data_IF_530549776526
#
_entry.id   IF_530549776526
#
_cell.length_a   1.000
_cell.length_b   1.000
_cell.length_c   1.000
_cell.angle_alpha   90.00
_cell.angle_beta   90.00
_cell.angle_gamma   90.00
#
_symmetry.space_group_name_H-M   'P 1'
#
loop_
_entity.id
_entity.type
_entity.pdbx_description
1 polymer ?
#
# COMPACT_ATOMS: atom_id res chain seq x y z
N UNK A 1 6.54 -5.31 -8.78
CA UNK A 1 7.04 -5.38 -10.10
C UNK A 1 7.89 -4.21 -10.67
N UNK A 2 9.00 -4.12 -11.47
CA UNK A 2 9.58 -2.95 -12.14
C UNK A 2 8.81 -2.43 -13.35
N UNK A 3 7.94 -3.26 -14.31
CA UNK A 3 7.44 -3.17 -14.80
C UNK A 3 6.03 -3.07 -14.63
N UNK A 4 5.04 -1.94 -15.51
CA UNK A 4 3.57 -1.85 -15.09
C UNK A 4 2.69 -3.47 -15.34
N UNK A 5 2.04 -3.98 -14.49
CA UNK A 5 1.08 -4.95 -14.79
C UNK A 5 0.62 -5.19 -15.97
N UNK A 6 0.43 -6.58 -16.06
CA UNK A 6 -0.29 -6.74 -17.11
C UNK A 6 -1.60 -6.37 -17.22
N UNK A 7 -2.72 -6.08 -18.11
CA UNK A 7 -3.68 -4.86 -18.33
C UNK A 7 -4.66 -6.66 -18.30
N UNK A 8 -5.98 -6.69 -16.95
CA UNK A 8 -7.12 -7.20 -16.75
C UNK A 8 -8.21 -6.82 -18.23
N UNK A 9 -8.28 -7.87 -18.46
CA UNK A 9 -10.20 -7.91 -19.65
C UNK A 9 -10.43 -9.23 -19.65
N UNK A 10 -11.40 -9.77 -20.68
CA UNK A 10 -12.03 -11.23 -20.88
C UNK A 10 -11.85 -11.63 -21.52
N UNK A 11 -10.70 -11.14 -22.63
CA UNK A 11 -9.96 -12.43 -23.10
C UNK A 11 -7.95 -12.67 -22.84
N UNK A 12 -7.48 -11.43 -21.92
CA UNK A 12 -6.16 -11.82 -21.33
C UNK A 12 -6.29 -11.77 -19.67
N UNK A 13 -5.07 -12.62 -19.28
CA UNK A 13 -5.05 -12.77 -17.52
C UNK A 13 -4.00 -11.55 -17.76
N UNK A 14 -4.44 -10.60 -16.23
CA UNK A 14 -3.27 -9.31 -16.17
C UNK A 14 -2.29 -9.83 -15.01
N UNK A 15 -1.74 -8.43 -13.51
CA UNK A 15 -1.13 -8.73 -12.75
C UNK A 15 0.32 -8.75 -13.64
N UNK A 16 0.89 -10.10 -12.67
CA UNK A 16 2.63 -10.28 -13.04
C UNK A 16 2.86 -10.58 -14.61
N UNK A 17 3.65 -10.20 -15.29
CA UNK A 17 4.06 -10.98 -16.15
C UNK A 17 3.99 -11.93 -17.12
N UNK A 18 4.44 -13.05 -15.57
CA UNK A 18 4.46 -14.45 -15.97
C UNK A 18 2.61 -14.98 -15.76
N UNK A 19 2.03 -14.17 -16.21
CA UNK A 19 0.73 -14.61 -16.12
C UNK A 19 0.11 -14.98 -17.49
N UNK A 20 0.88 -14.84 -17.99
CA UNK A 20 0.14 -14.70 -19.62
C UNK A 20 0.63 -16.12 -19.81
N UNK A 21 1.41 -17.20 -18.72
CA UNK A 21 1.55 -18.25 -19.36
C UNK A 21 0.74 -18.58 -18.01
N UNK A 22 0.61 -18.78 -16.91
CA UNK A 22 -0.27 -19.04 -15.92
C UNK A 22 -1.78 -19.20 -15.66
N UNK A 23 -1.84 -17.59 -16.63
CA UNK A 23 -3.48 -18.09 -16.86
C UNK A 23 -4.09 -18.29 -15.11
N UNK A 24 -3.42 -17.42 -14.41
CA UNK A 24 -4.37 -17.22 -12.77
C UNK A 24 -5.22 -16.12 -13.11
N UNK A 25 -6.48 -16.14 -12.54
CA UNK A 25 -8.04 -15.83 -12.56
C UNK A 25 -7.49 -14.63 -11.48
N UNK A 26 -8.01 -13.24 -11.99
CA UNK A 26 -7.99 -12.18 -10.74
C UNK A 26 -8.88 -12.18 -9.74
N UNK A 27 -9.62 -12.90 -9.69
CA UNK A 27 -10.74 -13.51 -8.57
C UNK A 27 -10.24 -14.87 -8.37
N UNK A 28 -9.93 -14.78 -7.05
CA UNK A 28 -9.39 -15.95 -6.19
C UNK A 28 -10.04 -16.11 -4.88
N UNK A 29 -10.11 -17.74 -4.81
CA UNK A 29 -11.05 -18.20 -3.75
C UNK A 29 -12.08 -19.25 -4.11
N UNK A 30 -13.03 -19.42 -3.05
CA UNK A 30 -13.78 -21.09 -3.11
C UNK A 30 -15.07 -20.82 -4.21
N UNK A 31 -14.35 -21.72 -5.24
CA UNK A 31 -15.48 -22.13 -6.27
C UNK A 31 -16.73 -22.74 -5.51
N UNK A 32 -16.66 -23.54 -4.63
CA UNK A 32 -17.97 -24.05 -4.03
C UNK A 32 -19.32 -23.70 -3.68
N UNK A 33 -19.22 -22.09 -4.04
CA UNK A 33 -20.35 -20.98 -3.11
C UNK A 33 -20.91 -20.78 -4.36
N UNK A 34 -20.76 -21.18 -5.72
CA UNK A 34 -22.10 -20.87 -6.36
C UNK A 34 -21.79 -19.39 -7.19
N UNK A 35 -20.78 -18.41 -6.86
CA UNK A 35 -21.11 -17.08 -6.87
C UNK A 35 -21.26 -16.60 -8.46
N UNK A 36 -22.01 -16.04 -8.57
CA UNK A 36 -22.31 -15.30 -10.05
C UNK A 36 -21.50 -14.16 -10.00
N UNK A 37 -20.33 -14.17 -11.06
CA UNK A 37 -19.67 -12.49 -10.77
C UNK A 37 -20.31 -12.05 -12.12
N UNK A 38 -20.85 -10.42 -11.55
CA UNK A 38 -21.66 -9.82 -13.17
C UNK A 38 -20.17 -8.10 -12.87
N UNK A 39 -20.63 -7.44 -13.95
CA UNK A 39 -20.03 -6.58 -14.34
C UNK A 39 -18.40 -6.34 -14.67
N UNK A 40 -17.78 -7.93 -14.42
CA UNK A 40 -16.43 -7.91 -14.74
C UNK A 40 -15.33 -6.64 -15.37
N UNK A 41 -15.90 -6.10 -16.75
CA UNK A 41 -15.57 -5.22 -17.23
C UNK A 41 -14.71 -3.57 -16.18
N UNK A 42 -15.85 -3.26 -15.15
CA UNK A 42 -15.79 -2.50 -14.11
C UNK A 42 -14.47 -3.10 -13.36
N UNK A 43 -14.24 -3.87 -12.76
CA UNK A 43 -13.54 -4.38 -12.20
C UNK A 43 -11.84 -4.28 -12.45
N UNK A 44 -12.06 -5.06 -14.05
CA UNK A 44 -10.67 -4.72 -14.72
C UNK A 44 -10.51 -3.37 -14.46
N UNK A 45 -11.43 -2.46 -15.30
CA UNK A 45 -10.89 -1.17 -15.33
C UNK A 45 -10.14 -0.67 -13.93
N UNK A 46 -10.85 -1.03 -12.94
CA UNK A 46 -10.62 -0.84 -11.32
C UNK A 46 -9.52 -0.67 -11.27
N UNK A 47 -9.06 -2.01 -11.65
CA UNK A 47 -7.74 -2.99 -10.83
C UNK A 47 -6.68 -2.34 -11.91
N UNK A 48 -7.09 -2.50 -13.15
CA UNK A 48 -6.21 -1.70 -13.76
C UNK A 48 -5.40 -0.38 -13.79
N UNK A 49 -6.64 0.67 -13.28
CA UNK A 49 -6.10 1.82 -12.88
C UNK A 49 -5.33 1.58 -11.27
N UNK A 50 -5.64 1.38 -11.00
CA UNK A 50 -5.05 1.50 -9.33
C UNK A 50 -3.96 0.11 -9.36
N UNK A 51 -3.06 -0.54 -10.14
CA UNK A 51 -2.07 -1.43 -10.69
C UNK A 51 -1.21 -0.17 -11.55
N UNK A 52 -1.58 0.42 -11.82
CA UNK A 52 -0.71 1.20 -12.64
C UNK A 52 -0.08 2.41 -11.63
N UNK A 53 -0.27 2.40 -10.45
CA UNK A 53 0.25 3.55 -9.66
C UNK A 53 1.74 2.80 -9.15
N UNK A 54 2.32 3.57 -9.87
CA UNK A 54 4.30 3.51 -9.27
C UNK A 54 4.14 4.18 -7.59
N UNK A 55 5.17 3.16 -7.01
CA UNK A 55 5.61 3.38 -5.91
C UNK A 55 6.81 3.77 -5.86
N UNK A 56 7.56 3.96 -4.90
CA UNK A 56 8.96 3.89 -4.38
C UNK A 56 9.09 3.77 -2.77
N UNK A 57 10.58 3.54 -2.62
CA UNK A 57 10.81 3.33 -0.94
C UNK A 57 10.93 4.59 -0.63
N UNK A 58 10.27 5.01 0.68
CA UNK A 58 10.90 6.22 1.61
C UNK A 58 12.11 5.87 2.11
N UNK A 59 13.47 6.45 1.26
CA UNK A 59 14.47 6.33 2.10
C UNK A 59 14.80 6.90 3.01
N UNK A 60 14.51 7.72 3.40
CA UNK A 60 14.41 8.66 4.64
C UNK A 60 14.20 8.29 5.81
N UNK A 61 12.85 7.53 6.03
CA UNK A 61 12.69 7.00 6.90
C UNK A 61 13.35 5.27 7.02
N UNK A 62 13.51 4.62 5.54
CA UNK A 62 14.30 3.40 6.35
C UNK A 62 15.52 3.73 6.63
N UNK A 63 16.40 4.60 6.34
CA UNK A 63 17.50 4.93 6.60
C UNK A 63 17.62 5.73 8.47
N UNK A 64 16.33 6.55 8.48
CA UNK A 64 16.38 6.84 9.92
C UNK A 64 16.11 5.22 10.24
N UNK A 65 15.35 4.54 10.65
CA UNK A 65 15.09 3.14 11.33
C UNK A 65 15.77 2.52 11.12
N UNK A 66 17.52 2.26 9.84
CA UNK A 66 18.37 1.47 10.58
C UNK A 66 19.51 2.25 11.01
N UNK A 67 19.37 3.11 11.35
CA UNK A 67 20.13 4.06 12.07
C UNK A 67 19.75 4.31 13.65
N UNK A 68 19.23 5.62 13.93
CA UNK A 68 18.94 6.31 14.81
C UNK A 68 17.49 5.75 15.32
N UNK A 69 16.44 5.07 14.79
CA UNK A 69 15.13 4.48 14.57
C UNK A 69 14.85 3.01 14.91
N UNK A 70 15.70 2.18 15.73
CA UNK A 70 16.27 1.03 15.72
C UNK A 70 15.65 0.75 16.73
N UNK A 71 15.37 1.07 17.60
CA UNK A 71 14.80 1.34 18.94
C UNK A 71 12.95 1.14 18.74
N UNK A 72 12.30 1.86 17.65
CA UNK A 72 10.85 1.26 17.61
C UNK A 72 10.54 0.74 16.75
N UNK A 73 11.68 -0.42 16.38
CA UNK A 73 11.52 -1.84 15.68
C UNK A 73 11.71 -3.30 16.37
N UNK A 74 12.87 -2.46 17.44
CA UNK A 74 13.15 -3.60 18.41
C UNK A 74 12.10 -4.00 19.52
N UNK A 75 11.73 -3.37 19.99
CA UNK A 75 10.81 -3.35 21.17
C UNK A 75 9.98 -3.76 21.56
N UNK A 76 9.12 -4.76 20.68
CA UNK A 76 8.29 -5.98 20.56
C UNK A 76 8.70 -7.07 20.12
N UNK A 77 8.66 -8.24 20.68
CA UNK A 77 8.99 -9.37 20.24
C UNK A 77 7.98 -10.42 21.05
N UNK A 78 7.00 -11.19 20.51
CA UNK A 78 6.68 -12.62 20.06
C UNK A 78 7.59 -12.77 18.67
N UNK A 79 8.45 -13.86 18.60
CA UNK A 79 9.28 -14.58 17.70
C UNK A 79 8.75 -14.78 16.16
N UNK A 80 7.50 -14.05 16.05
CA UNK A 80 6.75 -14.35 14.47
C UNK A 80 6.72 -13.07 14.05
N UNK A 81 6.20 -12.27 14.68
CA UNK A 81 6.91 -10.80 14.13
C UNK A 81 7.80 -10.03 14.07
N UNK A 82 8.83 -10.63 14.45
CA UNK A 82 10.36 -10.32 13.83
C UNK A 82 10.49 -10.25 12.70
N UNK A 83 10.31 -11.82 12.32
CA UNK A 83 10.78 -12.97 10.76
C UNK A 83 10.22 -11.56 9.51
N UNK A 84 8.55 -10.78 9.94
CA UNK A 84 8.30 -10.32 8.80
C UNK A 84 8.54 -9.33 9.15
N UNK A 85 9.42 -8.35 9.84
CA UNK A 85 9.72 -6.80 10.01
C UNK A 85 10.90 -6.73 9.41
N UNK A 86 11.88 -8.03 9.77
CA UNK A 86 13.25 -8.03 9.00
C UNK A 86 12.86 -8.21 7.59
N UNK A 87 11.96 -9.20 7.65
CA UNK A 87 12.18 -9.25 5.80
C UNK A 87 11.65 -8.23 5.20
N UNK A 88 10.64 -7.15 5.62
CA UNK A 88 10.02 -6.23 5.13
C UNK A 88 11.30 -5.24 5.13
N UNK A 89 11.85 -4.90 6.14
CA UNK A 89 13.24 -3.44 5.64
C UNK A 89 14.25 -4.35 5.02
N UNK A 90 14.64 -5.76 4.75
CA UNK A 90 15.90 -5.93 3.83
C UNK A 90 14.90 -5.93 2.40
N UNK A 91 13.41 -6.14 1.69
CA UNK A 91 12.91 -5.71 0.97
C UNK A 91 13.05 -4.22 0.37
N UNK A 92 12.73 -3.38 1.55
CA UNK A 92 12.75 -2.21 1.23
C UNK A 92 14.19 -1.83 0.93
N UNK A 93 15.37 -1.83 1.72
CA UNK A 93 16.93 -1.93 1.08
C UNK A 93 16.75 -2.30 -0.08
N UNK A 94 16.07 -3.20 -0.98
CA UNK A 94 16.39 -4.14 -2.11
C UNK A 94 15.71 -3.11 -2.96
N UNK A 95 15.23 -2.54 -2.71
CA UNK A 95 13.76 -1.94 -3.79
C UNK A 95 14.28 -0.44 -3.17
N UNK A 96 15.26 0.34 -2.54
CA UNK A 96 15.69 1.87 -2.16
C UNK A 96 15.99 2.41 -3.31
N UNK A 97 16.11 2.35 -4.19
CA UNK A 97 16.41 3.32 -5.38
C UNK A 97 16.04 2.95 -6.52
N UNK A 98 14.43 2.15 -6.70
CA UNK A 98 13.93 1.33 -7.65
C UNK A 98 12.02 1.73 -7.56
N UNK A 99 11.45 2.07 -8.68
CA UNK A 99 10.30 2.54 -8.86
C UNK A 99 9.70 0.84 -8.95
N UNK A 100 8.37 1.16 -8.78
CA UNK A 100 7.73 -0.77 -8.93
C UNK A 100 6.46 0.00 -8.75
N UNK A 101 5.75 -1.45 -9.20
CA UNK A 101 4.49 -1.66 -9.10
C UNK A 101 4.16 -2.34 -8.45
N UNK A 102 2.75 -2.45 -7.72
CA UNK A 102 2.19 -3.37 -6.73
C UNK A 102 0.59 -4.05 -7.57
N UNK A 103 1.20 -5.64 -8.47
CA UNK A 103 -0.24 -6.04 -8.85
C UNK A 103 -1.19 -6.33 -7.88
N UNK A 104 -2.43 -6.31 -8.27
CA UNK A 104 -3.55 -7.15 -7.15
C UNK A 104 -4.82 -7.76 -7.65
N UNK A 105 -5.17 -8.37 -6.65
CA UNK A 105 -6.39 -9.35 -6.90
C UNK A 105 -7.51 -9.28 -6.28
N UNK A 106 -8.22 -10.01 -6.47
CA UNK A 106 -9.99 -9.62 -5.88
C UNK A 106 -9.97 -11.22 -4.89
N UNK A 107 -10.96 -11.12 -3.99
CA UNK A 107 -12.00 -12.35 -3.28
C UNK A 107 -13.09 -12.85 -4.43
N UNK A 108 -13.49 -13.77 -4.03
CA UNK A 108 -14.84 -13.86 -4.76
C UNK A 108 -16.10 -12.81 -3.94
N UNK A 109 -15.67 -11.72 -3.09
CA UNK A 109 -16.76 -10.59 -2.34
C UNK A 109 -16.66 -9.67 -3.19
N UNK A 110 -15.74 -9.55 -4.21
CA UNK A 110 -14.87 -8.55 -4.80
C UNK A 110 -13.76 -7.51 -4.25
N UNK A 111 -13.49 -7.98 -2.97
CA UNK A 111 -12.43 -7.04 -2.01
C UNK A 111 -11.42 -7.52 -2.86
N UNK A 112 -10.77 -5.97 -2.59
CA UNK A 112 -9.07 -6.00 -3.43
C UNK A 112 -7.89 -6.04 -2.50
N UNK A 113 -7.17 -6.71 -3.36
CA UNK A 113 -5.72 -6.92 -2.30
C UNK A 113 -4.67 -6.87 -3.19
N UNK A 114 -3.61 -6.30 -2.69
CA UNK A 114 -2.15 -6.73 -3.18
C UNK A 114 -1.52 -7.47 -3.00
N UNK A 115 -1.15 -7.95 -4.35
CA UNK A 115 -0.50 -9.10 -4.37
C UNK A 115 0.79 -9.77 -3.26
N UNK A 116 1.76 -8.76 -3.68
CA UNK A 116 3.28 -7.81 -2.32
C UNK A 116 2.95 -8.54 -1.21
N UNK A 117 3.51 -9.19 -0.12
CA UNK A 117 2.73 -9.45 1.13
C UNK A 117 3.42 -8.47 2.55
N UNK A 118 4.83 -8.23 1.76
CA UNK A 118 5.93 -7.58 2.94
C UNK A 118 5.74 -6.15 2.69
N UNK A 119 5.94 -5.73 1.44
CA UNK A 119 5.79 -3.69 0.94
C UNK A 119 4.16 -4.13 0.29
N UNK A 120 3.44 -3.16 1.10
CA UNK A 120 2.37 -3.48 0.13
C UNK A 120 1.29 -2.11 0.89
N UNK A 121 0.49 -1.04 0.34
CA UNK A 121 -0.20 -0.25 1.02
C UNK A 121 -1.43 -0.51 2.02
N UNK A 122 -1.34 -2.30 1.95
CA UNK A 122 -2.59 -2.52 2.78
C UNK A 122 -2.03 -3.43 4.31
N UNK A 123 -0.83 -3.02 4.15
CA UNK A 123 0.45 -3.88 5.44
C UNK A 123 -0.49 -2.92 6.50
N UNK A 124 1.06 -3.76 7.20
CA UNK A 124 0.74 -2.95 9.12
C UNK A 124 1.62 -1.57 8.63
N UNK A 125 1.93 -0.95 9.78
CA UNK A 125 2.39 0.52 9.79
C UNK A 125 3.70 0.47 9.38
N UNK A 126 4.67 -0.49 9.77
CA UNK A 126 6.08 -0.19 9.23
C UNK A 126 6.24 -0.46 7.00
N UNK A 127 5.11 -1.22 6.72
CA UNK A 127 5.00 -1.91 5.35
C UNK A 127 4.58 -0.43 4.59
N UNK A 128 3.13 0.33 5.20
CA UNK A 128 2.52 1.40 4.32
C UNK A 128 4.02 2.78 4.78
N UNK A 129 4.49 2.88 5.89
CA UNK A 129 5.32 4.01 5.80
C UNK A 129 6.40 3.83 4.96
N UNK A 130 6.54 2.82 4.82
CA UNK A 130 7.76 2.70 3.97
C UNK A 130 7.87 2.71 2.56
N UNK A 131 6.65 3.33 2.04
CA UNK A 131 5.82 3.25 0.52
C UNK A 131 5.55 4.61 0.65
N UNK A 132 5.74 5.61 0.01
CA UNK A 132 5.31 6.51 -1.23
C UNK A 132 5.06 5.85 -2.43
N UNK A 133 4.35 7.31 -3.33
CA UNK A 133 4.03 7.70 -4.43
C UNK A 133 5.14 8.06 -4.74
N UNK A 134 5.63 7.65 -6.72
CA UNK A 134 6.79 7.67 -6.77
C UNK A 134 6.69 9.38 -7.54
N UNK A 135 5.54 9.21 -8.33
CA UNK A 135 5.22 10.49 -9.25
C UNK A 135 4.59 11.80 -7.69
N UNK A 136 5.41 11.85 -7.49
CA UNK A 136 4.66 13.44 -6.71
C UNK A 136 4.06 14.82 -7.36
N UNK A 137 3.30 15.09 -6.33
CA UNK A 137 2.90 16.49 -6.75
C UNK A 137 3.11 17.78 -5.84
N UNK A 138 2.82 19.15 -6.56
CA UNK A 138 3.15 20.03 -5.62
C UNK A 138 1.62 20.59 -4.86
N UNK A 139 2.41 20.45 -3.59
CA UNK A 139 1.50 20.61 -2.77
C UNK A 139 0.03 21.85 -2.74
N UNK A 140 -1.21 21.93 -3.10
CA UNK A 140 -1.86 23.06 -3.45
C UNK A 140 -1.99 23.88 -1.15
N UNK A 141 -2.94 24.91 -1.37
CA UNK A 141 -3.62 25.36 -0.17
C UNK A 141 -4.15 23.83 0.83
N UNK A 142 -4.77 23.40 -0.13
CA UNK A 142 -6.04 22.82 0.55
C UNK A 142 -5.31 20.96 0.14
N UNK A 143 -4.32 20.73 -0.77
CA UNK A 143 -2.91 19.55 -0.06
C UNK A 143 -2.28 19.82 1.10
N UNK A 144 -2.26 21.38 1.28
CA UNK A 144 -1.43 21.14 3.24
C UNK A 144 -2.45 21.01 3.91
N UNK A 145 -3.10 21.21 3.58
CA UNK A 145 -4.83 21.12 4.92
C UNK A 145 -4.69 19.48 4.75
N UNK A 146 -4.71 18.92 4.06
CA UNK A 146 -4.88 17.58 4.13
C UNK A 146 -4.20 16.86 4.56
N UNK A 147 -2.57 17.17 4.70
CA UNK A 147 -1.10 16.87 5.13
C UNK A 147 -1.37 17.33 6.70
N UNK A 148 -1.82 18.52 7.10
CA UNK A 148 -2.33 18.23 8.55
C UNK A 148 -3.23 17.70 9.25
N UNK A 149 -4.39 17.13 8.71
CA UNK A 149 -5.56 16.37 8.89
C UNK A 149 -4.94 15.15 9.03
N UNK A 150 -3.92 14.92 8.21
CA UNK A 150 -3.31 13.37 8.19
C UNK A 150 -2.57 13.08 9.39
N UNK A 151 -1.60 14.05 9.76
CA UNK A 151 -0.82 14.30 10.64
C UNK A 151 -1.63 14.26 12.18
N UNK A 152 -2.55 14.87 12.21
CA UNK A 152 -3.68 14.78 13.59
C UNK A 152 -3.94 13.43 13.55
N UNK A 153 -4.87 12.76 12.48
CA UNK A 153 -5.08 11.85 12.57
C UNK A 153 -4.19 10.83 12.97
N UNK A 154 -3.03 10.38 12.57
CA UNK A 154 -1.94 9.61 12.84
C UNK A 154 -1.10 10.02 14.44
N UNK A 155 -1.29 10.84 14.81
CA UNK A 155 -1.12 10.98 16.13
C UNK A 155 -1.97 11.10 17.08
N UNK A 156 -3.31 11.37 17.03
CA UNK A 156 -4.47 10.81 17.36
C UNK A 156 -4.30 11.27 18.93
N UNK A 157 -3.84 12.13 19.61
CA UNK A 157 -3.60 12.60 20.97
C UNK A 157 -5.29 13.53 21.33
N UNK A 158 -5.14 12.69 22.53
CA UNK A 158 -6.62 12.92 22.72
C UNK A 158 -7.90 12.92 22.32
N UNK A 159 -7.87 12.01 21.38
CA UNK A 159 -9.07 11.94 20.14
C UNK A 159 -8.98 12.76 19.51
N UNK A 160 -7.88 13.90 18.88
CA UNK A 160 -8.19 14.76 17.92
C UNK A 160 -8.81 14.33 16.28
N UNK A 161 -7.92 12.87 16.11
CA UNK A 161 -9.08 12.37 14.95
C UNK A 161 -10.63 12.16 14.88
N UNK A 162 -11.01 12.78 16.18
CA UNK A 162 -12.70 12.83 16.48
C UNK A 162 -13.10 14.08 16.17
N UNK A 163 -11.96 14.72 16.43
CA UNK A 163 -12.56 16.47 16.16
C UNK A 163 -12.83 16.77 14.39
N UNK A 164 -13.30 17.70 14.43
CA UNK A 164 -13.71 18.98 13.50
C UNK A 164 -12.44 19.38 12.34
N UNK A 165 -12.23 18.88 11.18
CA UNK A 165 -11.14 19.10 10.53
C UNK A 165 -10.11 20.05 10.69
N UNK A 166 -11.23 21.70 10.78
CA UNK A 166 -10.21 22.66 11.11
C UNK A 166 -9.80 22.73 12.55
N UNK A 167 -10.02 22.13 13.52
CA UNK A 167 -9.59 21.61 15.14
C UNK A 167 -8.46 21.43 14.81
N UNK A 168 -8.22 19.65 13.75
CA UNK A 168 -7.64 19.26 13.47
C UNK A 168 -6.20 19.79 12.78
N UNK A 169 -6.44 21.15 12.01
CA UNK A 169 -5.74 21.93 11.57
C UNK A 169 -4.96 23.00 12.67
N UNK A 170 -5.60 23.41 13.27
CA UNK A 170 -5.38 24.04 14.78
C UNK A 170 -4.59 23.59 15.72
N UNK A 171 -4.58 22.03 15.44
CA UNK A 171 -3.83 21.59 16.21
C UNK A 171 -2.48 20.93 16.39
N UNK A 172 -2.43 20.67 14.37
CA UNK A 172 -0.86 20.84 13.92
C UNK A 172 -0.04 22.46 14.12
N UNK A 173 -0.74 23.07 13.89
CA UNK A 173 -0.28 24.55 13.86
C UNK A 173 -0.20 24.93 15.23
N UNK A 174 -0.26 24.52 16.40
CA UNK A 174 -0.13 25.10 17.41
C UNK A 174 0.93 24.11 18.51
N UNK A 175 1.75 23.17 17.46
CA UNK A 175 2.87 22.13 17.74
C UNK A 175 3.49 23.21 17.08
#
# INVERSE_FOLDING_TARGET
MFFEPLKWNEKSFGGYLTNEILKEDLITGSIHHGHIINFKENLYKAINIMSSVKFSINSSLLEYLNKEGKYLIEKRLEDSEELQKITTLQIGETYKKIEFFLPLQCDWRGRIYTKPFFINYQGGDLSLSLLEFHDGEKLSKSGINSLYIYGANNYNQKNISKDTYPNRIKWVKKI
#
